data_IF_476573289866
#
_entry.id   IF_476573289866
#
_cell.length_a   1.000
_cell.length_b   1.000
_cell.length_c   1.000
_cell.angle_alpha   90.00
_cell.angle_beta   90.00
_cell.angle_gamma   90.00
#
_symmetry.space_group_name_H-M   'P 1'
#
loop_
_entity.id
_entity.type
_entity.pdbx_description
1 polymer ?
#
# COMPACT_ATOMS: atom_id res chain seq x y z
N UNK A 1 -3.41 28.19 6.54
CA UNK A 1 -2.31 27.57 7.08
C UNK A 1 -3.17 25.93 6.84
N UNK A 2 -2.81 25.31 6.57
CA UNK A 2 -3.38 23.85 6.51
C UNK A 2 -2.27 23.58 7.60
N UNK A 3 -3.21 22.80 8.50
CA UNK A 3 -1.77 21.93 9.43
C UNK A 3 -2.21 20.63 8.44
N UNK A 4 -0.83 20.30 8.66
CA UNK A 4 -0.76 18.92 8.01
C UNK A 4 -0.80 17.49 8.87
N UNK A 5 -2.00 16.76 9.00
CA UNK A 5 -2.37 16.03 9.54
C UNK A 5 -0.76 14.69 9.65
N UNK A 6 -1.00 14.34 10.42
CA UNK A 6 0.20 13.72 10.30
C UNK A 6 -0.45 12.20 10.25
N UNK A 7 0.80 11.28 9.88
CA UNK A 7 -0.09 9.88 9.01
C UNK A 7 -0.30 9.19 9.99
N UNK A 8 0.40 9.20 11.57
CA UNK A 8 -0.43 8.77 12.84
C UNK A 8 -1.62 8.96 13.28
N UNK A 9 -2.07 10.64 12.87
CA UNK A 9 -2.83 11.20 13.87
C UNK A 9 -4.33 11.00 12.45
N UNK A 10 -3.66 10.68 11.41
CA UNK A 10 -4.86 10.47 10.01
C UNK A 10 -5.41 8.88 10.76
N UNK A 11 -4.64 7.98 11.09
CA UNK A 11 -5.12 6.35 11.44
C UNK A 11 -5.96 6.53 12.85
N UNK A 12 -5.40 7.74 13.66
CA UNK A 12 -6.34 7.54 15.19
C UNK A 12 -7.50 8.30 14.72
N UNK A 13 -7.59 9.22 13.43
CA UNK A 13 -9.06 9.84 13.44
C UNK A 13 -10.44 8.62 12.70
N UNK A 14 -10.01 7.18 11.73
CA UNK A 14 -10.08 6.23 11.18
C UNK A 14 -10.26 5.94 12.11
N UNK A 15 -9.52 5.10 13.16
CA UNK A 15 -10.02 4.27 14.26
C UNK A 15 -11.15 4.82 15.47
N UNK A 16 -11.39 6.14 15.58
CA UNK A 16 -11.98 6.93 16.51
C UNK A 16 -13.59 6.79 15.65
N UNK A 17 -13.87 6.47 14.31
CA UNK A 17 -15.33 6.37 14.13
C UNK A 17 -16.33 5.69 14.89
N UNK A 18 -17.51 6.20 15.23
CA UNK A 18 -18.27 5.62 15.62
C UNK A 18 -19.30 4.57 15.59
N UNK A 19 -19.16 4.23 14.09
CA UNK A 19 -20.10 3.49 13.37
C UNK A 19 -19.74 3.35 11.95
N UNK A 20 -20.39 2.25 11.30
CA UNK A 20 -19.76 1.79 10.16
C UNK A 20 -19.77 2.95 8.78
N UNK A 21 -20.69 4.18 8.94
CA UNK A 21 -20.77 4.96 7.85
C UNK A 21 -20.03 5.97 7.58
N UNK A 22 -19.78 6.46 8.91
CA UNK A 22 -18.19 7.20 9.56
C UNK A 22 -17.00 6.52 9.07
N UNK A 23 -17.09 5.14 9.63
CA UNK A 23 -15.49 4.76 9.34
C UNK A 23 -15.21 4.49 7.69
N UNK A 24 -16.62 4.52 6.86
CA UNK A 24 -16.20 4.68 5.66
C UNK A 24 -16.06 5.83 4.93
N UNK A 25 -16.70 6.61 5.16
CA UNK A 25 -16.76 8.15 4.77
C UNK A 25 -15.21 8.53 5.12
N UNK A 26 -14.58 8.44 6.44
CA UNK A 26 -13.59 8.88 6.78
C UNK A 26 -12.15 7.88 5.64
N UNK A 27 -12.87 6.65 5.98
CA UNK A 27 -11.89 5.74 5.06
C UNK A 27 -11.57 6.12 3.77
N UNK A 28 -12.49 6.57 3.10
CA UNK A 28 -12.79 7.13 1.45
C UNK A 28 -11.65 7.96 1.24
N UNK A 29 -12.18 9.68 2.29
CA UNK A 29 -11.55 10.46 2.29
C UNK A 29 -9.95 10.19 2.80
N UNK A 30 -9.14 9.42 3.47
CA UNK A 30 -8.17 8.85 3.98
C UNK A 30 -7.40 8.11 2.56
N UNK A 31 -8.15 7.25 1.99
CA UNK A 31 -7.94 6.14 0.84
C UNK A 31 -7.11 6.87 -0.30
N UNK A 32 -6.94 8.28 -0.71
CA UNK A 32 -6.40 8.82 -1.80
C UNK A 32 -4.31 9.10 -1.24
N UNK A 33 -4.14 8.96 -0.07
CA UNK A 33 -3.04 9.78 0.51
C UNK A 33 -2.50 8.58 1.35
N UNK A 34 -3.27 7.36 1.63
CA UNK A 34 -3.17 6.18 2.13
C UNK A 34 -1.49 5.86 1.73
N UNK A 35 -1.13 5.12 0.93
CA UNK A 35 -0.27 4.45 0.33
C UNK A 35 0.57 5.36 0.63
N UNK A 36 0.60 6.51 -0.04
CA UNK A 36 2.22 7.27 0.32
C UNK A 36 2.10 7.87 1.93
N UNK A 37 1.15 7.86 3.08
CA UNK A 37 1.43 7.63 4.00
C UNK A 37 2.28 6.39 4.73
N UNK A 38 1.51 5.60 4.30
CA UNK A 38 2.53 4.28 4.68
C UNK A 38 3.70 4.36 4.08
N UNK A 39 4.18 4.43 2.91
CA UNK A 39 5.29 4.24 2.22
C UNK A 39 6.25 5.11 2.55
N UNK A 40 6.03 6.40 3.45
CA UNK A 40 6.86 7.46 3.15
C UNK A 40 6.79 7.91 4.44
N UNK A 41 5.57 7.52 5.78
CA UNK A 41 6.25 8.01 6.93
C UNK A 41 6.36 6.85 7.57
N UNK A 42 5.57 6.05 7.21
CA UNK A 42 5.74 4.28 8.15
C UNK A 42 6.96 3.63 7.84
N UNK A 43 8.13 3.88 6.60
CA UNK A 43 9.11 3.18 6.26
C UNK A 43 8.69 1.95 5.54
N UNK A 44 7.10 1.60 4.81
CA UNK A 44 7.06 0.35 4.23
C UNK A 44 7.57 0.12 3.16
N UNK A 45 8.65 -0.96 3.24
CA UNK A 45 9.83 -1.27 2.67
C UNK A 45 9.71 -2.78 2.05
N UNK A 46 8.94 -3.29 3.36
CA UNK A 46 8.43 -4.67 2.48
C UNK A 46 8.12 -4.93 0.89
N UNK A 47 7.26 -4.44 0.23
CA UNK A 47 7.40 -4.82 -1.45
C UNK A 47 8.54 -4.68 -1.94
N UNK A 48 9.06 -3.62 -1.90
CA UNK A 48 10.31 -3.90 -2.93
C UNK A 48 11.35 -4.81 -2.40
N UNK A 49 10.93 -5.19 -0.96
CA UNK A 49 12.06 -6.55 -0.88
C UNK A 49 11.41 -7.73 -0.87
N UNK A 50 10.59 -7.66 -0.60
CA UNK A 50 9.14 -9.41 -1.25
C UNK A 50 9.86 -9.50 -2.75
N UNK A 51 9.70 -8.15 -4.06
CA UNK A 51 9.83 -8.01 -4.97
C UNK A 51 11.16 -8.83 -5.78
N UNK A 52 12.29 -8.10 -5.11
CA UNK A 52 14.06 -8.52 -5.20
C UNK A 52 13.87 -9.68 -4.88
N UNK A 53 13.63 -9.68 -3.33
CA UNK A 53 13.69 -11.64 -2.98
C UNK A 53 12.87 -12.73 -4.02
N UNK A 54 11.57 -12.08 -4.45
CA UNK A 54 10.94 -12.85 -5.37
C UNK A 54 12.09 -12.97 -6.75
N UNK A 55 12.65 -11.82 -7.28
CA UNK A 55 13.01 -11.80 -8.73
C UNK A 55 14.41 -12.54 -8.75
N UNK A 56 15.19 -12.78 -7.37
CA UNK A 56 15.94 -13.79 -7.45
C UNK A 56 15.81 -15.39 -7.64
N UNK A 57 14.72 -15.93 -7.61
CA UNK A 57 14.40 -17.18 -7.61
C UNK A 57 13.54 -17.94 -8.67
N UNK A 58 12.76 -16.30 -9.48
CA UNK A 58 11.39 -16.68 -10.53
C UNK A 58 12.47 -16.19 -12.05
N UNK A 59 11.84 -17.00 -12.82
CA UNK A 59 12.27 -15.85 -14.49
C UNK A 59 11.22 -14.66 -14.27
N UNK A 60 11.97 -14.05 -15.36
CA UNK A 60 11.14 -12.76 -15.59
C UNK A 60 9.84 -13.72 -16.64
N UNK A 61 9.88 -14.72 -16.99
CA UNK A 61 8.81 -14.70 -18.33
C UNK A 61 7.56 -15.72 -17.27
N UNK A 62 7.67 -15.99 -16.47
CA UNK A 62 6.89 -16.75 -15.01
C UNK A 62 5.39 -16.41 -15.15
N UNK A 63 4.49 -16.85 -15.32
CA UNK A 63 3.08 -15.95 -14.73
C UNK A 63 2.66 -16.02 -13.35
N UNK A 64 2.52 -14.88 -13.23
CA UNK A 64 2.82 -14.49 -11.72
C UNK A 64 1.42 -13.86 -11.10
N UNK A 65 0.87 -14.57 -10.13
CA UNK A 65 -0.60 -13.86 -9.60
C UNK A 65 -0.15 -13.38 -8.15
N UNK A 66 -0.80 -12.04 -7.70
CA UNK A 66 -0.54 -11.67 -6.69
C UNK A 66 -2.20 -11.90 -6.13
N UNK A 67 -2.11 -12.76 -5.28
CA UNK A 67 -3.20 -13.19 -4.47
C UNK A 67 -3.49 -12.73 -3.35
N UNK A 68 -4.09 -11.50 -2.88
CA UNK A 68 -4.25 -10.62 -2.08
C UNK A 68 -3.77 -9.62 -1.61
N UNK A 69 -3.53 -8.46 -2.69
CA UNK A 69 -2.20 -8.14 -3.59
C UNK A 69 -2.29 -6.40 -2.17
N UNK A 70 -4.04 -6.65 -1.59
CA UNK A 70 -3.71 -5.39 -0.11
C UNK A 70 -3.51 -3.97 -1.79
N UNK A 71 -2.82 -3.03 -1.24
CA UNK A 71 -2.46 -2.00 -1.73
C UNK A 71 -1.67 -2.15 -3.35
N UNK A 72 -1.97 -3.36 -3.47
CA UNK A 72 -1.06 -3.65 -4.62
C UNK A 72 0.89 -3.43 -4.88
N UNK A 73 1.14 -2.55 -3.91
CA UNK A 73 2.59 -2.04 -3.96
C UNK A 73 3.63 -3.18 -4.38
N UNK A 74 3.37 -4.55 -4.07
CA UNK A 74 4.41 -5.41 -4.05
C UNK A 74 3.79 -5.57 -5.96
N UNK A 75 2.92 -5.32 -6.94
CA UNK A 75 2.32 -5.77 -8.06
C UNK A 75 3.23 -4.45 -8.92
N UNK A 76 3.38 -3.21 -8.41
CA UNK A 76 3.90 -2.31 -8.62
C UNK A 76 5.63 -2.40 -8.59
N UNK A 77 6.31 -2.95 -7.56
CA UNK A 77 8.15 -2.98 -7.52
C UNK A 77 8.30 -4.57 -8.37
N UNK A 78 7.19 -5.97 -8.72
CA UNK A 78 7.73 -6.60 -9.90
C UNK A 78 7.83 -6.41 -11.30
N UNK A 79 6.51 -4.80 -11.33
CA UNK A 79 6.62 -4.45 -12.85
C UNK A 79 8.31 -3.49 -12.77
N UNK A 80 8.11 -2.54 -12.16
CA UNK A 80 9.52 -2.05 -12.22
C UNK A 80 11.02 -3.08 -12.61
N UNK A 81 10.63 -4.13 -11.61
CA UNK A 81 11.66 -5.37 -12.13
C UNK A 81 11.49 -6.19 -13.15
N UNK A 82 10.91 -5.47 -14.40
CA UNK A 82 10.17 -6.02 -15.13
C UNK A 82 9.88 -7.32 -15.26
N UNK A 83 9.24 -7.79 -14.09
CA UNK A 83 8.32 -9.22 -14.21
C UNK A 83 6.69 -8.92 -13.96
N UNK A 84 5.87 -9.14 -15.15
CA UNK A 84 4.83 -9.02 -15.36
C UNK A 84 3.82 -9.89 -14.91
N UNK A 85 2.53 -9.23 -14.05
CA UNK A 85 1.34 -10.07 -13.75
C UNK A 85 0.61 -10.11 -14.91
N UNK A 86 -0.36 -11.36 -14.84
CA UNK A 86 -1.05 -11.78 -15.94
C UNK A 86 -2.79 -11.74 -15.66
#
# INVERSE_FOLDING_TARGET
MGSTISSEDRVQWVYSSENNRELEERYDEWANEYDNNIEGDFGYVMPRMAAETFARFVNKDAKVLDAGAGTGLVGVELNRLGILGH
#
